data_IF_244402483369
#
_entry.id   IF_244402483369
#
_cell.length_a   1.000
_cell.length_b   1.000
_cell.length_c   1.000
_cell.angle_alpha   90.00
_cell.angle_beta   90.00
_cell.angle_gamma   90.00
#
_symmetry.space_group_name_H-M   'P 1'
#
loop_
_entity.id
_entity.type
_entity.pdbx_description
1 polymer ?
#
# COMPACT_ATOMS: atom_id res chain seq x y z
N UNK A 1 7.69 -6.12 -20.12
CA UNK A 1 6.80 -5.03 -20.64
C UNK A 1 7.24 -3.69 -20.41
N UNK A 2 7.67 -2.95 -21.47
CA UNK A 2 7.92 -1.73 -21.43
C UNK A 2 6.86 -1.05 -20.53
N UNK A 3 7.61 -0.30 -19.74
CA UNK A 3 6.11 0.54 -18.80
C UNK A 3 5.89 1.88 -19.78
N UNK A 4 4.19 1.85 -19.61
CA UNK A 4 3.51 2.76 -20.40
C UNK A 4 3.28 3.61 -19.53
N UNK A 5 3.56 5.21 -19.54
CA UNK A 5 3.55 6.24 -18.44
C UNK A 5 1.48 6.36 -18.59
N UNK A 6 1.26 6.61 -17.53
CA UNK A 6 -0.28 6.89 -16.97
C UNK A 6 -0.53 8.17 -17.00
N UNK A 7 -1.67 8.92 -18.12
CA UNK A 7 -2.13 10.12 -17.83
C UNK A 7 -2.30 10.85 -17.12
N UNK A 8 -2.16 11.36 -16.52
CA UNK A 8 -2.98 12.27 -15.74
C UNK A 8 -3.11 13.51 -15.75
N UNK A 9 -3.80 14.16 -17.21
CA UNK A 9 -3.94 15.47 -17.60
C UNK A 9 -5.12 16.13 -16.99
N UNK A 10 -4.83 17.26 -16.45
CA UNK A 10 -5.82 18.35 -15.53
C UNK A 10 -5.59 17.93 -13.73
N UNK A 11 -4.72 16.98 -13.47
CA UNK A 11 -4.49 16.64 -12.04
C UNK A 11 -3.38 17.58 -11.78
N UNK A 12 -3.34 18.94 -12.17
CA UNK A 12 -2.42 20.16 -11.52
C UNK A 12 -2.55 20.26 -10.08
N UNK A 13 -1.81 19.71 -9.47
CA UNK A 13 -0.63 20.21 -7.77
C UNK A 13 -1.39 18.88 -7.24
N UNK A 14 -1.51 17.71 -7.83
CA UNK A 14 -1.77 16.71 -6.80
C UNK A 14 -0.95 15.91 -6.55
N UNK A 15 0.22 16.33 -7.09
CA UNK A 15 1.68 15.25 -6.74
C UNK A 15 1.55 16.24 -5.19
N UNK A 16 2.03 17.29 -5.50
CA UNK A 16 2.17 18.32 -4.77
C UNK A 16 1.14 17.71 -2.74
N UNK A 17 0.36 17.80 -3.22
CA UNK A 17 -0.90 17.45 -2.29
C UNK A 17 -0.59 16.35 -1.57
N UNK A 18 -0.48 15.27 -2.54
CA UNK A 18 -0.50 13.57 -1.74
C UNK A 18 1.18 13.91 -1.22
N UNK A 19 2.38 14.49 -1.39
CA UNK A 19 3.39 14.78 -1.32
C UNK A 19 3.53 15.29 0.55
N UNK A 20 2.68 15.88 0.55
CA UNK A 20 2.26 16.96 1.60
C UNK A 20 1.79 15.85 2.83
N UNK A 21 0.96 14.95 2.58
CA UNK A 21 0.39 14.11 3.51
C UNK A 21 1.45 12.97 3.61
N UNK A 22 1.56 12.97 5.30
CA UNK A 22 2.94 12.13 5.85
C UNK A 22 2.28 10.69 6.17
N UNK A 23 3.10 9.33 6.03
CA UNK A 23 2.23 8.36 6.81
C UNK A 23 3.02 8.08 8.01
N UNK A 24 2.05 7.09 8.69
CA UNK A 24 2.07 6.61 9.68
C UNK A 24 2.53 7.77 10.85
N UNK A 25 1.33 8.83 10.37
CA UNK A 25 1.61 10.08 11.80
C UNK A 25 0.25 9.55 12.95
N UNK A 26 1.26 9.13 13.76
CA UNK A 26 0.37 8.26 15.03
C UNK A 26 1.17 8.28 15.88
N UNK A 27 0.42 8.51 17.47
CA UNK A 27 1.17 7.78 18.79
C UNK A 27 1.68 7.01 18.52
N UNK A 28 1.18 5.59 18.47
CA UNK A 28 2.47 4.54 18.49
C UNK A 28 3.45 4.20 17.35
N UNK A 29 3.25 4.98 16.47
CA UNK A 29 4.48 4.67 15.52
C UNK A 29 5.05 6.60 15.55
N UNK A 30 5.13 7.13 16.79
CA UNK A 30 5.52 8.58 16.92
C UNK A 30 7.05 8.88 15.92
N UNK A 31 7.48 8.18 15.53
CA UNK A 31 9.08 8.05 15.13
C UNK A 31 9.08 7.16 13.81
N UNK A 32 9.35 7.12 12.39
CA UNK A 32 9.15 6.62 11.43
C UNK A 32 10.90 6.93 10.83
N UNK A 33 12.15 5.82 11.09
CA UNK A 33 13.28 6.44 10.32
C UNK A 33 13.21 6.44 8.70
N UNK A 34 12.44 6.20 8.22
CA UNK A 34 12.46 6.07 6.77
C UNK A 34 11.31 6.52 6.16
N UNK A 35 10.24 7.65 7.20
CA UNK A 35 8.87 8.40 6.58
C UNK A 35 8.45 8.51 5.13
N UNK A 36 7.87 8.13 4.48
CA UNK A 36 6.91 8.14 3.49
C UNK A 36 6.19 9.13 3.68
N UNK A 37 5.49 9.59 2.14
CA UNK A 37 4.02 10.10 1.91
C UNK A 37 3.40 9.34 1.29
N UNK A 38 1.73 9.68 0.78
CA UNK A 38 0.80 9.49 0.28
C UNK A 38 1.09 9.01 -1.63
N UNK A 39 2.13 9.94 -2.14
CA UNK A 39 2.53 10.21 -3.01
C UNK A 39 3.52 8.64 -3.43
N UNK A 40 4.51 9.34 -3.00
CA UNK A 40 5.75 7.85 -2.64
C UNK A 40 4.67 6.66 -2.95
N UNK A 41 4.09 6.40 -1.41
CA UNK A 41 2.92 5.48 -1.54
C UNK A 41 2.34 4.44 -2.52
N UNK A 42 1.43 5.70 -3.43
CA UNK A 42 0.29 5.15 -4.58
C UNK A 42 1.73 4.94 -5.47
N UNK A 43 2.83 5.21 -5.70
CA UNK A 43 4.18 5.24 -7.20
C UNK A 43 4.34 3.76 -6.51
N UNK A 44 5.00 3.30 -5.44
CA UNK A 44 4.50 2.00 -5.31
C UNK A 44 3.97 0.91 -5.25
N UNK A 45 2.51 1.12 -4.52
CA UNK A 45 0.95 0.45 -5.34
C UNK A 45 1.38 0.26 -6.41
N UNK A 46 1.27 0.86 -7.57
CA UNK A 46 1.41 0.61 -8.81
C UNK A 46 2.54 -0.43 -8.99
N UNK A 47 3.95 -0.20 -8.46
CA UNK A 47 5.06 -0.72 -8.88
C UNK A 47 4.91 -2.54 -8.51
N UNK A 48 4.22 -2.75 -7.26
CA UNK A 48 4.30 -4.05 -7.16
C UNK A 48 3.11 -4.36 -8.09
N UNK A 49 2.00 -3.98 -8.26
CA UNK A 49 1.12 -4.11 -8.90
C UNK A 49 1.26 -4.60 -10.34
N UNK A 50 2.77 -3.53 -10.96
CA UNK A 50 3.19 -4.02 -12.19
C UNK A 50 3.49 -5.33 -12.10
N UNK A 51 4.79 -5.01 -11.21
CA UNK A 51 5.69 -6.89 -11.13
C UNK A 51 4.64 -8.04 -11.11
N UNK A 52 3.16 -8.01 -10.42
CA UNK A 52 2.24 -8.69 -10.55
C UNK A 52 1.44 -9.03 -11.54
N UNK A 53 1.57 -7.55 -12.58
CA UNK A 53 0.79 -7.97 -13.78
C UNK A 53 0.79 -9.93 -14.33
N UNK A 54 2.02 -10.07 -14.81
CA UNK A 54 2.17 -11.06 -15.54
C UNK A 54 1.27 -12.50 -14.72
N UNK A 55 1.86 -12.40 -13.37
CA UNK A 55 0.75 -13.54 -12.44
C UNK A 55 -0.98 -13.37 -12.24
N UNK A 56 -0.81 -12.37 -12.62
CA UNK A 56 -2.55 -11.76 -12.38
C UNK A 56 -3.26 -11.88 -13.91
N UNK A 57 -2.78 -12.05 -15.04
CA UNK A 57 -3.11 -12.12 -16.39
C UNK A 57 -2.60 -13.66 -16.34
N UNK A 58 -1.93 -14.92 -16.21
CA UNK A 58 -2.32 -15.82 -16.11
C UNK A 58 -3.19 -16.66 -15.43
N UNK A 59 -3.86 -15.94 -14.33
CA UNK A 59 -4.86 -16.55 -13.78
C UNK A 59 -6.31 -15.76 -13.69
N UNK A 60 -6.43 -14.58 -14.44
CA UNK A 60 -7.82 -13.80 -15.01
C UNK A 60 -8.07 -13.84 -16.58
N UNK A 61 -6.42 -13.82 -16.78
CA UNK A 61 -6.41 -13.55 -18.88
C UNK A 61 -7.37 -11.97 -19.14
N UNK A 62 -8.11 -12.00 -19.91
CA UNK A 62 -8.63 -10.66 -20.69
C UNK A 62 -9.98 -10.32 -19.40
N UNK A 63 -10.12 -10.86 -18.33
CA UNK A 63 -11.10 -10.46 -17.31
C UNK A 63 -10.38 -9.51 -16.88
N UNK A 64 -9.30 -9.16 -16.32
CA UNK A 64 -8.71 -8.44 -15.59
C UNK A 64 -8.06 -6.88 -16.48
N UNK A 65 -8.82 -5.72 -16.22
CA UNK A 65 -8.47 -4.25 -17.21
C UNK A 65 -7.03 -3.85 -16.38
N UNK A 66 -6.07 -3.81 -17.11
CA UNK A 66 -4.39 -3.67 -16.64
C UNK A 66 -4.37 -2.42 -16.51
N UNK A 67 -5.54 -1.64 -17.86
CA UNK A 67 -4.96 0.07 -17.81
C UNK A 67 -6.48 0.20 -16.53
N UNK A 68 -7.51 0.07 -16.04
CA UNK A 68 -7.80 0.00 -15.06
C UNK A 68 -7.32 0.60 -13.75
N UNK A 69 -6.77 -0.81 -13.29
CA UNK A 69 -5.88 -1.22 -12.46
C UNK A 69 -4.34 -0.33 -12.03
N UNK A 70 -3.69 0.00 -12.85
CA UNK A 70 -2.82 0.80 -12.48
C UNK A 70 -3.08 2.29 -12.73
N UNK A 71 -4.38 2.65 -13.49
CA UNK A 71 -4.66 3.74 -12.65
C UNK A 71 -5.15 3.88 -11.64
N UNK A 72 -6.02 3.51 -11.10
CA UNK A 72 -6.74 2.74 -10.07
C UNK A 72 -5.52 3.25 -8.86
N UNK A 73 -4.77 2.13 -9.22
CA UNK A 73 -3.33 2.29 -8.23
C UNK A 73 -2.64 3.66 -7.88
N UNK A 74 -2.63 4.37 -9.05
CA UNK A 74 -1.62 5.70 -8.66
C UNK A 74 -3.09 6.49 -8.01
N UNK A 75 -4.44 6.89 -8.19
CA UNK A 75 -5.21 7.11 -7.66
C UNK A 75 -6.13 7.03 -6.45
N UNK A 76 -5.75 5.62 -5.70
CA UNK A 76 -6.43 5.42 -4.91
C UNK A 76 -6.42 5.80 -3.72
N UNK A 77 -6.12 6.29 -2.99
CA UNK A 77 -5.56 7.47 -1.94
C UNK A 77 -5.87 8.47 -2.20
N UNK A 78 -6.19 9.29 -3.69
CA UNK A 78 -6.72 10.64 -3.98
C UNK A 78 -7.54 11.55 -3.08
N UNK A 79 -8.39 10.37 -2.35
CA UNK A 79 -10.03 11.08 -1.13
C UNK A 79 -8.85 11.75 -0.32
N UNK A 80 -7.77 11.29 0.01
CA UNK A 80 -6.91 11.72 1.45
C UNK A 80 -6.46 12.97 1.77
N UNK A 81 -6.34 13.73 0.20
CA UNK A 81 -6.11 15.19 -0.12
C UNK A 81 -6.99 15.98 0.65
N UNK A 82 -8.32 15.51 1.11
CA UNK A 82 -9.45 16.36 1.43
C UNK A 82 -9.57 15.63 3.25
N UNK A 83 -9.74 14.48 3.35
CA UNK A 83 -9.82 13.70 4.71
C UNK A 83 -8.83 13.48 5.36
N UNK A 84 -7.44 13.61 4.84
CA UNK A 84 -6.23 12.90 5.45
C UNK A 84 -6.24 11.14 5.53
N UNK A 85 -4.84 10.80 5.96
CA UNK A 85 -4.79 9.13 5.98
C UNK A 85 -4.93 9.49 7.45
N UNK A 86 -6.29 8.40 7.51
CA UNK A 86 -6.82 7.42 8.81
C UNK A 86 -5.93 6.37 9.15
N UNK A 87 -5.24 6.32 9.73
CA UNK A 87 -4.62 5.21 10.29
C UNK A 87 -5.53 4.18 10.76
N UNK A 88 -4.35 2.45 10.16
CA UNK A 88 -4.99 1.14 10.72
C UNK A 88 -5.68 0.96 11.92
N UNK A 89 -4.67 1.80 12.44
CA UNK A 89 -4.97 1.56 14.37
C UNK A 89 -5.93 2.10 14.61
N UNK A 90 -6.11 3.75 14.26
CA UNK A 90 -7.27 4.04 14.67
C UNK A 90 -8.48 3.47 14.22
N UNK A 91 -8.82 3.21 13.03
CA UNK A 91 -9.73 2.09 12.69
C UNK A 91 -10.27 1.22 12.78
N UNK A 92 -9.03 0.19 13.79
CA UNK A 92 -9.39 -1.14 14.11
C UNK A 92 -10.33 -0.60 15.37
N UNK A 93 -9.84 0.30 15.90
CA UNK A 93 -10.41 0.53 17.58
C UNK A 93 -11.61 1.33 17.65
N UNK A 94 -12.24 2.02 15.95
CA UNK A 94 -13.04 2.98 15.98
C UNK A 94 -14.72 1.75 15.98
N UNK A 95 -15.57 2.72 17.16
CA UNK A 95 -17.11 2.06 16.73
C UNK A 95 -17.29 1.90 15.24
N UNK A 96 -18.23 0.69 14.96
CA UNK A 96 -19.01 0.95 14.18
C UNK A 96 -20.04 2.31 14.11
N UNK A 97 -20.27 3.18 14.22
CA UNK A 97 -20.96 4.37 13.87
C UNK A 97 -19.99 5.26 13.82
N UNK A 98 -18.71 5.44 14.27
CA UNK A 98 -17.55 5.94 13.56
C UNK A 98 -17.27 5.58 12.15
N UNK A 99 -16.90 4.34 11.95
CA UNK A 99 -16.20 3.85 10.84
C UNK A 99 -17.35 4.06 9.80
N UNK A 100 -18.60 4.12 10.33
CA UNK A 100 -19.71 4.34 9.43
C UNK A 100 -19.49 6.55 9.26
N UNK A 101 -19.36 6.92 9.91
CA UNK A 101 -19.23 8.61 10.24
C UNK A 101 -18.04 8.70 9.00
N UNK A 102 -16.75 7.75 9.42
CA UNK A 102 -15.53 7.81 7.91
C UNK A 102 -16.28 7.57 6.84
N UNK A 103 -16.54 6.16 6.43
CA UNK A 103 -17.25 6.13 5.18
C UNK A 103 -17.89 6.96 4.77
N UNK A 104 -18.96 8.08 5.34
CA UNK A 104 -19.94 8.71 4.82
C UNK A 104 -19.06 10.00 4.60
N UNK A 105 -17.95 10.55 5.39
CA UNK A 105 -17.06 11.48 5.09
C UNK A 105 -16.17 11.24 3.85
N UNK A 106 -15.42 10.03 3.46
CA UNK A 106 -14.93 9.26 2.87
C UNK A 106 -15.59 9.49 1.20
N UNK A 107 -16.89 9.02 0.89
CA UNK A 107 -17.49 9.25 0.40
C UNK A 107 -18.57 10.67 -0.29
N UNK A 108 -18.50 11.52 0.98
CA UNK A 108 -18.30 12.80 0.40
C UNK A 108 -17.23 13.37 -0.10
N UNK A 109 -16.22 13.35 -0.27
CA UNK A 109 -15.25 13.88 -0.61
C UNK A 109 -14.83 13.46 -2.09
N UNK A 110 -15.51 12.34 -2.37
CA UNK A 110 -15.31 11.71 -3.91
C UNK A 110 -15.79 12.84 -5.11
N UNK A 111 -16.89 13.70 -4.79
CA UNK A 111 -17.72 14.28 -5.51
C UNK A 111 -16.63 15.89 -6.10
N UNK A 112 -16.30 15.82 -4.52
CA UNK A 112 -15.51 17.31 -4.54
C UNK A 112 -13.69 17.31 -5.54
N UNK A 113 -13.42 15.92 -4.91
CA UNK A 113 -12.20 15.29 -6.29
C UNK A 113 -12.09 15.53 -7.34
N UNK A 114 -13.47 15.03 -7.53
CA UNK A 114 -13.95 15.18 -9.60
C UNK A 114 -14.42 15.92 -9.79
N UNK A 115 -14.82 16.76 -9.35
CA UNK A 115 -14.79 18.25 -9.40
C UNK A 115 -13.70 19.64 -9.47
N UNK A 116 -12.78 18.50 -8.83
CA UNK A 116 -11.22 19.57 -8.99
C UNK A 116 -10.34 19.02 -9.88
N UNK A 117 -10.27 18.12 -10.46
CA UNK A 117 -9.17 17.97 -11.43
C UNK A 117 -9.95 17.31 -12.69
N UNK A 118 -11.29 17.59 -13.09
CA UNK A 118 -12.19 17.71 -14.09
C UNK A 118 -11.78 16.42 -15.09
N UNK A 119 -11.76 15.40 -15.46
CA UNK A 119 -11.99 14.62 -14.58
C UNK A 119 -12.00 12.89 -15.38
N UNK A 120 -10.69 12.70 -16.58
CA UNK A 120 -10.71 11.70 -16.88
C UNK A 120 -8.96 11.74 -16.60
N UNK A 121 -8.57 10.45 -15.98
CA UNK A 121 -7.55 9.73 -15.32
C UNK A 121 -7.51 8.68 -16.51
N UNK A 122 -6.25 8.71 -17.56
CA UNK A 122 -6.14 7.73 -18.54
C UNK A 122 -6.70 6.61 -19.19
N UNK A 123 -7.87 7.85 -19.59
CA UNK A 123 -8.86 7.40 -20.57
C UNK A 123 -10.57 6.49 -19.30
N UNK A 124 -10.20 6.77 -18.17
CA UNK A 124 -11.12 6.10 -17.23
C UNK A 124 -11.93 7.30 -16.86
N UNK A 125 -13.51 7.47 -16.51
CA UNK A 125 -14.00 8.36 -15.72
C UNK A 125 -13.71 8.47 -14.23
N UNK A 126 -12.88 9.34 -13.57
CA UNK A 126 -11.89 9.40 -12.32
C UNK A 126 -13.18 9.39 -11.47
N UNK A 127 -14.58 9.49 -11.12
CA UNK A 127 -15.67 8.95 -10.05
C UNK A 127 -15.42 7.66 -10.40
N UNK A 128 -15.27 6.71 -11.47
CA UNK A 128 -15.47 5.43 -11.65
C UNK A 128 -13.79 4.89 -10.85
N UNK A 129 -13.26 5.39 -11.45
CA UNK A 129 -11.86 4.82 -10.37
C UNK A 129 -12.11 4.91 -8.74
N UNK A 130 -12.43 6.32 -8.52
CA UNK A 130 -12.17 6.71 -7.00
C UNK A 130 -13.94 5.82 -6.45
N UNK A 131 -14.89 5.55 -7.09
CA UNK A 131 -15.77 4.81 -6.42
C UNK A 131 -15.43 3.45 -6.39
N UNK A 132 -14.71 3.10 -7.21
CA UNK A 132 -14.16 1.30 -7.09
C UNK A 132 -13.16 1.28 -6.39
N UNK A 133 -12.02 2.08 -5.95
CA UNK A 133 -11.23 2.38 -5.06
C UNK A 133 -12.00 1.86 -3.37
N UNK A 134 -12.93 2.35 -3.25
CA UNK A 134 -14.23 2.70 -2.03
C UNK A 134 -14.54 1.46 -1.75
N UNK A 135 -15.13 1.21 -2.99
CA UNK A 135 -16.58 -0.35 -2.76
C UNK A 135 -15.82 -1.37 -3.34
N UNK A 136 -14.81 -1.96 -4.03
CA UNK A 136 -14.12 -2.90 -4.13
C UNK A 136 -14.82 -3.96 -4.72
N UNK A 137 -15.42 -3.46 -5.46
CA UNK A 137 -17.15 -4.56 -5.73
C UNK A 137 -16.27 -5.01 -7.64
N UNK A 138 -14.92 -5.00 -7.97
CA UNK A 138 -14.10 -5.08 -8.57
C UNK A 138 -12.72 -5.93 -8.69
N UNK A 139 -12.01 -6.86 -9.18
CA UNK A 139 -11.08 -7.56 -9.29
C UNK A 139 -10.02 -6.79 -9.00
N UNK A 140 -9.79 -5.24 -10.25
CA UNK A 140 -8.67 -4.86 -9.91
C UNK A 140 -8.69 -3.73 -9.09
N UNK A 141 -9.87 -3.43 -8.54
CA UNK A 141 -9.80 -2.78 -7.08
C UNK A 141 -9.53 -3.57 -5.59
N UNK A 142 -9.80 -4.97 -5.77
CA UNK A 142 -9.20 -5.88 -4.61
C UNK A 142 -7.99 -6.17 -4.91
N UNK A 143 -7.40 -6.36 -5.90
CA UNK A 143 -6.07 -6.07 -6.54
C UNK A 143 -5.31 -4.99 -5.90
N UNK A 144 -5.88 -4.04 -6.11
CA UNK A 144 -4.99 -2.51 -5.99
C UNK A 144 -5.24 -2.44 -4.55
N UNK A 145 -6.28 -3.02 -3.66
CA UNK A 145 -6.05 -2.87 -1.79
C UNK A 145 -5.28 -3.91 -1.88
N UNK A 146 -5.36 -4.72 -2.37
CA UNK A 146 -3.93 -6.02 -1.75
C UNK A 146 -2.70 -5.33 -1.46
N UNK A 147 -2.29 -4.71 -2.71
CA UNK A 147 -1.19 -3.83 -3.00
C UNK A 147 -1.07 -2.60 -2.30
N UNK A 148 -2.08 -2.29 -2.08
CA UNK A 148 -1.78 -0.80 -0.93
C UNK A 148 -1.77 -1.64 0.68
N UNK A 149 -2.24 -2.55 1.41
CA UNK A 149 -2.25 -3.20 2.18
C UNK A 149 -0.43 -3.86 2.26
N UNK A 150 -0.15 -4.49 0.53
CA UNK A 150 1.26 -5.13 0.90
C UNK A 150 2.68 -3.93 0.71
N UNK A 151 2.16 -2.70 0.26
CA UNK A 151 2.92 -1.57 0.49
C UNK A 151 3.37 -1.18 2.23
N UNK A 152 2.07 -1.05 2.69
CA UNK A 152 1.84 -0.22 4.08
C UNK A 152 2.83 -1.76 4.67
N UNK A 153 2.66 -2.79 4.73
CA UNK A 153 3.29 -3.77 5.30
C UNK A 153 4.79 -3.91 5.14
N UNK A 154 5.55 -3.93 3.81
CA UNK A 154 6.17 -3.44 3.39
C UNK A 154 7.47 -2.19 3.76
N UNK A 155 6.73 -1.01 4.27
CA UNK A 155 6.73 0.08 5.17
C UNK A 155 7.04 -0.24 6.52
N UNK A 156 6.30 -0.99 6.93
CA UNK A 156 6.41 -1.35 8.55
C UNK A 156 7.07 -2.46 8.48
N UNK A 157 7.68 -3.32 7.73
CA UNK A 157 8.74 -4.21 7.56
C UNK A 157 9.92 -3.74 7.50
N UNK A 158 10.22 -2.88 6.59
CA UNK A 158 11.51 -1.95 6.63
C UNK A 158 11.76 -1.50 7.94
N UNK A 159 11.14 -0.82 8.35
CA UNK A 159 11.32 0.19 10.08
C UNK A 159 11.78 -1.09 11.17
N UNK A 160 10.84 -2.80 11.28
CA UNK A 160 11.58 -3.58 11.86
C UNK A 160 13.06 -4.05 11.63
N UNK A 161 13.25 -3.95 10.08
CA UNK A 161 14.90 -4.46 10.09
C UNK A 161 16.04 -3.28 10.41
N UNK A 162 15.11 -2.52 10.42
CA UNK A 162 16.10 -1.27 11.13
C UNK A 162 16.39 -0.99 12.39
N UNK A 163 15.46 -1.50 13.69
CA UNK A 163 15.40 -1.83 14.71
C UNK A 163 14.43 -0.52 15.09
N UNK A 164 13.56 -0.23 14.63
CA UNK A 164 12.38 0.46 15.24
C UNK A 164 11.45 -0.41 15.33
N UNK A 165 11.25 -0.58 17.23
CA UNK A 165 10.50 -1.03 17.73
C UNK A 165 9.24 -0.94 17.83
N UNK A 166 8.48 0.21 17.43
CA UNK A 166 7.41 0.72 17.56
C UNK A 166 6.47 0.47 16.12
N UNK A 167 7.06 0.23 15.39
CA UNK A 167 6.42 -0.85 14.20
C UNK A 167 6.11 -2.89 14.30
N UNK A 168 6.47 -3.01 16.05
CA UNK A 168 6.23 -4.47 15.91
C UNK A 168 5.14 -5.04 15.96
N UNK A 169 4.04 -4.05 16.49
CA UNK A 169 2.27 -3.97 16.15
C UNK A 169 1.71 -4.16 14.62
N UNK A 170 2.21 -2.73 13.87
CA UNK A 170 1.84 -2.92 12.38
C UNK A 170 2.69 -3.51 11.34
N UNK A 171 3.69 -4.32 11.64
CA UNK A 171 4.46 -5.62 11.19
C UNK A 171 3.73 -6.58 11.42
N UNK A 172 3.34 -7.01 12.42
CA UNK A 172 2.70 -8.24 12.91
C UNK A 172 3.16 -8.66 14.05
N UNK A 173 4.33 -8.43 14.73
CA UNK A 173 5.07 -8.79 15.89
C UNK A 173 4.39 -8.73 17.27
N UNK A 174 3.23 -8.50 18.09
CA UNK A 174 3.08 -8.49 18.93
C UNK A 174 2.00 -9.79 19.18
N UNK A 175 1.49 -10.03 18.30
CA UNK A 175 0.44 -11.15 18.23
C UNK A 175 0.86 -11.83 17.42
N UNK A 176 1.50 -12.51 16.63
CA UNK A 176 2.04 -12.86 15.63
C UNK A 176 0.70 -12.60 13.95
N UNK A 177 0.34 -13.90 13.47
CA UNK A 177 -0.47 -14.31 12.45
C UNK A 177 -1.34 -12.79 12.72
N UNK A 178 -1.74 -13.00 14.01
CA UNK A 178 -3.00 -12.12 14.46
C UNK A 178 -3.27 -10.60 14.89
N UNK A 179 -1.64 -10.15 14.21
CA UNK A 179 -1.80 -8.81 14.43
C UNK A 179 -1.33 -7.69 12.99
N UNK A 180 -1.62 -6.33 12.80
CA UNK A 180 -1.16 -5.55 11.65
C UNK A 180 -1.44 -5.91 10.32
N UNK A 181 -0.32 -5.74 9.62
CA UNK A 181 -0.46 -6.46 8.25
C UNK A 181 -0.51 -7.93 7.59
N UNK A 182 0.59 -8.55 8.58
CA UNK A 182 0.75 -10.14 8.56
C UNK A 182 -0.65 -10.92 8.41
N UNK A 183 -1.86 -9.90 9.43
CA UNK A 183 -3.33 -10.13 9.34
C UNK A 183 -4.14 -10.08 8.45
N UNK A 184 -3.74 -8.91 7.77
CA UNK A 184 -5.12 -8.20 7.00
C UNK A 184 -4.34 -8.51 5.84
N UNK A 185 -2.65 -8.92 5.25
CA UNK A 185 -2.84 -9.75 3.96
C UNK A 185 -3.59 -11.18 4.05
N UNK A 186 -3.19 -11.96 4.88
CA UNK A 186 -3.60 -13.39 5.40
C UNK A 186 -5.56 -13.20 5.28
N UNK A 187 -6.54 -12.25 5.14
CA UNK A 187 -7.91 -12.28 5.28
C UNK A 187 -8.04 -12.00 3.41
N UNK A 188 -7.42 -11.54 2.72
CA UNK A 188 -7.83 -10.99 1.36
C UNK A 188 -8.46 -12.30 0.63
N UNK A 189 -7.94 -14.16 0.76
CA UNK A 189 -8.65 -14.58 0.37
C UNK A 189 -10.02 -14.85 0.79
N UNK A 190 -10.03 -15.11 2.26
CA UNK A 190 -11.73 -14.87 2.40
C UNK A 190 -12.47 -13.78 2.70
N UNK A 191 -12.20 -12.67 2.44
CA UNK A 191 -12.64 -11.42 2.05
C UNK A 191 -13.06 -11.04 0.91
N UNK A 192 -12.39 -11.35 -0.11
CA UNK A 192 -12.04 -11.38 -1.48
C UNK A 192 -11.96 -12.50 -2.20
N UNK A 193 -13.39 -13.20 -2.35
CA UNK A 193 -13.45 -14.57 -2.40
C UNK A 193 -12.81 -14.76 -4.10
N UNK A 194 -12.89 -13.60 -4.80
CA UNK A 194 -12.59 -13.61 -6.44
C UNK A 194 -10.90 -13.61 -6.50
N UNK A 195 -10.32 -13.04 -5.39
CA UNK A 195 -9.05 -13.66 -5.35
C UNK A 195 -8.23 -15.00 -5.14
N UNK A 196 -9.11 -15.62 -4.36
CA UNK A 196 -8.89 -16.94 -4.21
C UNK A 196 -7.98 -18.09 -4.89
N UNK A 197 -8.49 -17.71 -6.34
CA UNK A 197 -7.53 -18.71 -7.48
C UNK A 197 -6.42 -17.90 -7.40
N UNK A 198 -5.63 -16.61 -7.47
CA UNK A 198 -4.70 -16.18 -7.46
C UNK A 198 -3.87 -16.15 -6.41
N UNK A 199 -4.29 -16.48 -5.39
CA UNK A 199 -3.17 -16.63 -3.87
C UNK A 199 -3.34 -18.57 -3.55
N UNK A 200 -3.90 -18.93 -4.46
CA UNK A 200 -4.26 -20.66 -4.68
C UNK A 200 -2.94 -20.74 -5.32
N UNK A 201 -2.39 -19.87 -6.33
CA UNK A 201 -1.66 -20.63 -7.56
C UNK A 201 -0.26 -19.80 -7.44
N UNK A 202 -0.33 -18.59 -6.57
CA UNK A 202 0.74 -17.56 -6.14
C UNK A 202 0.81 -17.84 -4.65
N UNK A 203 0.81 -18.56 -3.77
CA UNK A 203 0.63 -17.97 -2.50
C UNK A 203 1.91 -17.66 -1.67
N UNK A 204 3.15 -17.85 -2.45
CA UNK A 204 4.37 -16.28 -1.76
C UNK A 204 3.77 -14.75 -2.34
N UNK A 205 2.18 -14.35 -2.40
CA UNK A 205 2.08 -13.04 -2.05
C UNK A 205 1.91 -12.58 -0.86
N UNK A 206 1.32 -13.99 -0.31
CA UNK A 206 0.76 -13.89 1.34
C UNK A 206 2.16 -14.12 2.74
N UNK A 207 2.13 -12.93 3.38
CA UNK A 207 3.16 -13.51 4.45
C UNK A 207 3.05 -14.76 5.45
N UNK A 208 3.99 -15.43 5.55
CA UNK A 208 4.14 -16.61 6.46
C UNK A 208 4.18 -15.62 8.18
N UNK A 209 4.27 -16.63 9.09
CA UNK A 209 4.51 -16.32 10.40
C UNK A 209 6.23 -16.29 10.52
N UNK A 210 6.53 -14.95 11.02
CA UNK A 210 7.93 -14.39 10.90
C UNK A 210 8.42 -14.11 12.31
N UNK A 211 9.79 -14.17 13.15
CA UNK A 211 9.88 -13.63 14.25
C UNK A 211 10.33 -12.18 14.21
N UNK A 212 9.41 -10.89 14.37
CA UNK A 212 10.31 -9.66 13.78
C UNK A 212 10.49 -8.75 14.95
N UNK A 213 9.84 -9.78 16.20
CA UNK A 213 10.69 -9.08 17.12
C UNK A 213 12.41 -9.38 17.78
N UNK A 214 12.81 -10.74 17.52
CA UNK A 214 14.19 -11.03 16.59
C UNK A 214 14.94 -10.29 15.69
N UNK A 215 13.62 -9.74 14.91
CA UNK A 215 14.34 -8.82 14.07
C UNK A 215 14.46 -7.32 13.85
N UNK A 216 14.04 -7.01 14.58
CA UNK A 216 13.96 -5.57 15.40
C UNK A 216 14.86 -5.25 16.40
N UNK A 217 14.97 -6.59 17.57
CA UNK A 217 16.44 -6.57 18.37
C UNK A 217 17.51 -7.01 17.53
N UNK A 218 17.60 -7.43 16.52
CA UNK A 218 19.18 -7.05 15.73
C UNK A 218 19.10 -6.33 14.55
N UNK A 219 17.73 -5.48 14.15
CA UNK A 219 18.00 -4.16 13.34
C UNK A 219 18.89 -3.29 13.29
N UNK A 220 19.29 -3.04 12.65
CA UNK A 220 20.62 -1.61 12.61
C UNK A 220 20.07 -0.68 11.56
N UNK A 221 20.43 0.46 11.54
CA UNK A 221 19.91 1.57 10.67
C UNK A 221 20.53 1.40 8.95
N UNK A 222 19.16 0.74 8.08
CA UNK A 222 19.47 0.76 6.68
C UNK A 222 20.98 1.68 6.36
N UNK A 223 21.61 0.59 5.50
CA UNK A 223 22.86 1.18 4.69
C UNK A 223 22.53 0.44 3.70
N UNK A 224 23.30 1.20 2.55
CA UNK A 224 23.08 -0.01 1.38
C UNK A 224 23.72 -1.41 1.51
N UNK A 225 24.81 -1.54 2.41
CA UNK A 225 25.72 -2.96 2.60
C UNK A 225 24.19 -3.65 3.56
N UNK A 226 23.59 -2.94 4.82
CA UNK A 226 23.17 -3.79 5.60
C UNK A 226 21.46 -4.06 4.80
N UNK A 227 21.19 -3.26 4.03
CA UNK A 227 20.20 -3.76 2.50
C UNK A 227 20.08 -5.21 1.55
N UNK A 228 20.87 -5.17 1.71
CA UNK A 228 21.70 -5.70 0.36
C UNK A 228 21.56 -7.51 1.05
N UNK A 229 21.29 -7.58 2.51
CA UNK A 229 21.52 -8.77 3.01
C UNK A 229 19.86 -8.78 2.90
N UNK A 230 19.80 -10.99 2.87
CA UNK A 230 18.32 -11.40 2.56
C UNK A 230 17.98 -11.42 4.61
N UNK A 231 16.83 -10.71 4.65
CA UNK A 231 15.75 -10.44 5.90
C UNK A 231 15.72 -11.95 6.14
N UNK A 232 15.85 -12.83 5.16
CA UNK A 232 14.73 -14.68 5.71
C UNK A 232 13.19 -14.35 5.36
N UNK A 233 12.63 -13.35 4.87
CA UNK A 233 11.16 -13.08 5.00
C UNK A 233 10.66 -12.15 3.32
N UNK A 234 10.42 -13.53 2.74
CA UNK A 234 10.10 -13.35 1.45
C UNK A 234 9.14 -12.33 0.81
N UNK A 235 8.08 -11.74 1.88
CA UNK A 235 7.30 -10.61 1.23
C UNK A 235 8.18 -9.53 1.21
N UNK A 236 8.67 -8.93 2.54
CA UNK A 236 9.71 -7.85 2.49
C UNK A 236 10.89 -7.97 1.37
N UNK A 237 11.73 -9.35 1.10
CA UNK A 237 12.26 -9.26 -0.26
C UNK A 237 11.56 -8.68 -1.34
N UNK A 238 10.63 -9.56 -1.48
CA UNK A 238 9.65 -9.14 -2.92
C UNK A 238 9.46 -7.57 -2.71
N UNK A 239 9.14 -6.97 -1.70
CA UNK A 239 8.85 -5.68 -1.58
C UNK A 239 10.30 -4.64 -1.93
N UNK A 240 11.20 -5.04 -1.03
CA UNK A 240 12.59 -4.12 -1.00
C UNK A 240 12.92 -4.33 -2.74
N UNK A 241 13.02 -5.50 -3.34
CA UNK A 241 12.95 -5.53 -5.06
C UNK A 241 12.67 -4.49 -5.84
N UNK A 242 11.58 -4.62 -5.58
CA UNK A 242 10.42 -4.25 -6.89
C UNK A 242 10.68 -2.50 -6.04
N UNK A 243 10.89 -2.11 -5.04
CA UNK A 243 11.09 -0.77 -4.59
C UNK A 243 12.42 0.04 -5.18
N UNK A 244 13.52 -0.86 -5.21
CA UNK A 244 14.98 -0.64 -5.31
C UNK A 244 14.95 -0.18 -6.89
N UNK A 245 14.43 -1.63 -7.46
CA UNK A 245 14.36 -0.93 -8.88
C UNK A 245 13.96 -0.23 -9.55
N UNK A 246 13.01 0.77 -9.18
CA UNK A 246 12.06 1.46 -9.82
C UNK A 246 12.85 3.16 -8.49
N UNK A 247 13.19 3.35 -7.11
CA UNK A 247 13.11 4.66 -7.06
C UNK A 247 14.71 4.94 -6.92
N UNK A 248 15.32 3.29 -6.78
CA UNK A 248 16.63 3.45 -6.40
C UNK A 248 17.02 2.78 -4.64
N UNK A 249 18.11 2.68 -4.65
CA UNK A 249 18.30 2.48 -2.64
C UNK A 249 18.15 3.53 -1.70
N UNK A 250 18.65 4.92 -2.46
CA UNK A 250 18.89 6.20 -1.32
C UNK A 250 17.93 6.25 -0.98
N UNK A 251 16.53 6.07 -0.91
CA UNK A 251 15.62 6.55 -0.26
C UNK A 251 15.11 5.33 0.33
N UNK A 252 15.21 4.37 0.93
CA UNK A 252 15.54 2.85 1.62
C UNK A 252 16.57 3.21 2.26
N UNK A 253 17.70 3.76 2.46
CA UNK A 253 18.90 3.90 3.58
C UNK A 253 19.08 5.57 3.93
N UNK A 254 18.41 6.27 3.71
CA UNK A 254 18.35 7.82 4.11
C UNK A 254 17.35 7.71 5.14
N UNK A 255 17.88 7.75 6.13
CA UNK A 255 16.98 8.38 7.61
C UNK A 255 16.75 9.48 7.84
N UNK A 256 15.36 9.75 7.71
CA UNK A 256 14.63 11.25 7.62
C UNK A 256 14.49 11.95 9.35
N UNK A 257 14.05 10.89 10.11
CA UNK A 257 13.16 10.73 11.87
C UNK A 257 14.40 10.43 12.09
N UNK A 258 14.66 10.80 13.95
CA UNK A 258 15.30 10.31 15.05
C UNK A 258 14.90 10.19 16.42
#
# INVERSE_FOLDING_TARGET
>A
MDFEPIRLDGFEGREEALAGIKRYIHDITPIMFYRTNDLIHSRRVLWHLEEAIPDIVNVYGGDFDIGFARTLALVHDDVEILTGDVQLYDKEHMAREELEALAREENNAIPKMVARYNAIANGYAYDELLTAAKAKNRLEAQLVSFFDKFDGGGEAWHEIWAGNHNFLRPAGGDSGHNGGYVRQLNEFPSKYPALGTFFAEFPDYLPAPFDFKSAAEQGLLHTEFSFGRDSGYAPYERWKKTVMKREGVDLLVRQVEF
#
